data_IF_687353439436
#
_entry.id   IF_687353439436
#
_cell.length_a   1.000
_cell.length_b   1.000
_cell.length_c   1.000
_cell.angle_alpha   90.00
_cell.angle_beta   90.00
_cell.angle_gamma   90.00
#
_symmetry.space_group_name_H-M   'P 1'
#
loop_
_entity.id
_entity.type
_entity.pdbx_description
1 polymer ?
#
# COMPACT_ATOMS: atom_id res chain seq x y z
N UNK A 1 -18.86 -4.01 22.16
CA UNK A 1 -17.78 -3.59 22.43
C UNK A 1 -15.99 -3.34 21.62
N UNK A 2 -16.44 -5.05 21.43
CA UNK A 2 -14.84 -5.20 20.52
C UNK A 2 -14.97 -4.83 19.17
N UNK A 3 -15.69 -4.83 18.56
CA UNK A 3 -15.47 -4.19 16.96
C UNK A 3 -15.17 -2.80 16.91
N UNK A 4 -15.94 -1.56 17.82
CA UNK A 4 -15.88 -0.38 17.80
C UNK A 4 -14.59 0.16 18.90
N UNK A 5 -14.53 -0.62 19.62
CA UNK A 5 -14.08 0.32 21.52
C UNK A 5 -13.46 -0.85 21.65
N UNK A 6 -12.26 -1.72 20.81
CA UNK A 6 -11.34 -2.67 21.74
C UNK A 6 -10.08 -1.55 21.95
N UNK A 7 -9.80 -0.70 21.69
CA UNK A 7 -8.81 0.08 21.43
C UNK A 7 -8.57 1.50 22.15
N UNK A 8 -10.00 1.99 22.67
CA UNK A 8 -9.97 2.96 23.39
C UNK A 8 -9.34 3.13 24.40
N UNK A 9 -8.48 4.05 25.27
CA UNK A 9 -7.46 3.92 26.23
C UNK A 9 -7.89 4.04 27.72
N UNK A 10 -9.36 3.67 27.58
CA UNK A 10 -10.01 2.99 29.11
C UNK A 10 -10.23 1.68 29.41
N UNK A 11 -10.07 1.13 30.16
CA UNK A 11 -10.45 -0.54 29.81
C UNK A 11 -12.21 -0.64 30.48
N UNK A 12 -13.31 -0.99 29.47
CA UNK A 12 -14.47 -1.64 29.89
C UNK A 12 -14.53 -2.90 30.23
N UNK A 13 -14.94 -2.45 31.73
CA UNK A 13 -15.58 -3.85 32.64
C UNK A 13 -16.96 -4.22 32.39
N UNK A 14 -17.21 -5.49 31.52
CA UNK A 14 -18.90 -5.91 31.82
C UNK A 14 -18.90 -6.84 33.05
N UNK A 15 -19.79 -6.43 33.82
CA UNK A 15 -20.23 -7.27 35.08
C UNK A 15 -21.61 -8.31 34.12
N UNK A 16 -21.54 -9.58 34.54
CA UNK A 16 -22.70 -10.46 33.99
C UNK A 16 -23.20 -10.40 35.63
N UNK A 17 -24.65 -10.89 35.25
CA UNK A 17 -25.64 -11.11 36.31
C UNK A 17 -25.39 -11.70 37.61
N UNK A 18 -24.25 -12.80 37.25
CA UNK A 18 -23.50 -13.61 38.41
C UNK A 18 -22.60 -12.87 39.61
N UNK A 19 -21.95 -11.51 38.92
CA UNK A 19 -21.65 -10.57 39.63
C UNK A 19 -19.68 -10.54 39.43
N UNK A 20 -20.00 -11.88 38.18
CA UNK A 20 -18.16 -11.47 37.71
C UNK A 20 -17.94 -10.23 36.76
N UNK A 21 -16.88 -9.93 36.99
CA UNK A 21 -16.30 -8.37 36.06
C UNK A 21 -15.07 -8.70 34.81
N UNK A 22 -15.60 -8.85 34.33
CA UNK A 22 -14.68 -8.73 32.62
C UNK A 22 -14.13 -8.20 32.09
N UNK A 23 -12.66 -7.42 32.26
CA UNK A 23 -12.20 -6.60 31.11
C UNK A 23 -12.48 -6.72 29.61
N UNK A 24 -13.24 -6.36 28.61
CA UNK A 24 -13.47 -6.66 27.34
C UNK A 24 -13.19 -5.91 26.24
N UNK A 25 -11.94 -5.08 26.40
CA UNK A 25 -11.56 -4.27 25.31
C UNK A 25 -9.67 -4.53 25.90
N UNK A 26 -9.45 -4.41 24.82
CA UNK A 26 -7.83 -4.58 24.77
C UNK A 26 -6.94 -3.40 25.49
N UNK A 27 -7.51 -2.01 25.14
CA UNK A 27 -7.14 -0.88 25.74
C UNK A 27 -6.18 -0.11 25.48
N UNK A 28 -5.50 -1.24 24.44
CA UNK A 28 -4.26 -0.90 23.82
C UNK A 28 -4.25 -0.96 21.68
N UNK A 29 -3.38 0.43 21.29
CA UNK A 29 -3.70 0.19 20.13
C UNK A 29 -2.36 0.15 19.17
N UNK A 30 -1.77 -0.85 18.90
CA UNK A 30 -0.36 -0.83 18.19
C UNK A 30 0.00 0.17 17.46
N UNK A 31 -0.81 1.09 16.99
CA UNK A 31 -0.30 2.08 16.22
C UNK A 31 -0.09 3.57 17.05
N UNK A 32 -0.36 3.70 17.98
CA UNK A 32 -0.32 5.10 18.84
C UNK A 32 1.39 4.65 19.92
N UNK A 33 1.69 3.52 19.44
CA UNK A 33 3.34 3.13 20.18
C UNK A 33 4.57 3.69 19.30
N UNK A 34 5.45 3.87 19.93
CA UNK A 34 6.64 4.18 19.06
C UNK A 34 6.75 3.05 17.84
N UNK A 35 7.40 3.53 16.91
CA UNK A 35 7.92 1.98 16.27
C UNK A 35 9.23 1.71 16.62
N UNK A 36 10.06 2.13 16.93
CA UNK A 36 11.54 1.26 18.01
C UNK A 36 10.93 0.51 18.98
N UNK A 37 9.67 0.76 19.44
CA UNK A 37 9.05 -0.09 20.67
C UNK A 37 8.08 -0.95 20.58
N UNK A 38 8.14 -1.61 18.91
CA UNK A 38 6.80 -2.38 18.60
C UNK A 38 8.08 -2.91 17.73
N UNK A 39 8.03 -4.93 18.26
CA UNK A 39 8.78 -5.60 17.38
C UNK A 39 8.24 -6.24 15.73
N UNK A 40 8.80 -6.82 15.03
CA UNK A 40 8.39 -7.40 14.02
C UNK A 40 7.90 -8.22 13.95
N UNK A 41 7.55 -8.92 14.89
CA UNK A 41 6.70 -10.21 15.36
C UNK A 41 4.99 -9.52 15.52
N UNK A 42 5.25 -8.26 16.82
CA UNK A 42 4.00 -7.81 16.90
C UNK A 42 3.39 -6.98 15.77
N UNK A 43 4.20 -6.91 14.86
CA UNK A 43 3.78 -5.96 13.37
C UNK A 43 2.39 -6.74 12.63
N UNK A 44 3.75 -8.26 12.59
CA UNK A 44 3.03 -9.46 11.35
C UNK A 44 1.90 -10.07 12.59
N UNK A 45 1.70 -10.56 13.62
CA UNK A 45 0.67 -10.84 14.01
C UNK A 45 -1.02 -9.89 14.14
N UNK A 46 -0.54 -8.34 13.82
CA UNK A 46 -1.25 -7.20 14.09
C UNK A 46 -1.90 -7.25 12.26
N UNK A 47 -1.06 -7.42 11.34
CA UNK A 47 -0.98 -7.28 9.94
C UNK A 47 -1.94 -8.77 9.91
N UNK A 48 -1.55 -10.21 10.42
CA UNK A 48 -2.75 -11.38 9.69
C UNK A 48 -3.95 -10.65 10.93
N UNK A 49 -4.02 -10.76 11.93
CA UNK A 49 -5.12 -10.52 12.32
C UNK A 49 -6.02 -9.49 11.67
N UNK A 50 -5.61 -8.11 11.90
CA UNK A 50 -6.37 -7.18 10.51
C UNK A 50 -6.87 -7.74 9.41
N UNK A 51 -5.69 -8.58 8.60
CA UNK A 51 -5.72 -8.46 7.13
C UNK A 51 -6.44 -9.88 6.76
N UNK A 52 -6.34 -10.56 7.70
CA UNK A 52 -6.71 -12.15 7.13
C UNK A 52 -5.71 -13.16 6.75
N UNK A 53 -4.97 -12.42 5.97
CA UNK A 53 -3.76 -13.06 5.46
C UNK A 53 -2.62 -13.81 6.43
N UNK A 54 -2.39 -14.72 5.88
CA UNK A 54 -1.02 -15.65 6.67
C UNK A 54 0.25 -15.41 6.26
N UNK A 55 0.40 -14.33 5.48
CA UNK A 55 1.74 -14.51 4.98
C UNK A 55 2.56 -12.86 6.09
N UNK A 56 4.23 -12.75 5.93
CA UNK A 56 4.30 -11.23 6.14
C UNK A 56 3.86 -10.37 5.48
N UNK A 57 3.96 -9.52 5.91
CA UNK A 57 4.02 -8.08 5.25
C UNK A 57 5.67 -7.74 4.02
N UNK A 58 5.37 -7.29 3.36
CA UNK A 58 6.15 -6.51 2.49
C UNK A 58 7.25 -5.79 2.66
N UNK A 59 5.92 -5.13 3.12
CA UNK A 59 6.42 -3.27 3.64
C UNK A 59 5.37 -3.45 4.55
N UNK A 60 5.87 -2.51 6.35
CA UNK A 60 5.22 -2.21 7.15
C UNK A 60 5.72 -0.78 7.21
N UNK A 61 4.08 0.35 7.28
CA UNK A 61 4.62 1.53 7.06
C UNK A 61 4.12 1.94 8.37
N UNK A 62 4.27 2.75 9.60
CA UNK A 62 4.27 2.91 11.08
C UNK A 62 4.82 4.54 11.11
N UNK A 63 3.98 5.36 11.17
CA UNK A 63 3.83 6.52 10.97
C UNK A 63 2.81 7.42 11.70
N UNK A 64 3.93 8.49 12.23
CA UNK A 64 2.63 9.57 13.16
C UNK A 64 3.07 11.09 12.64
N UNK A 65 2.02 11.62 12.00
CA UNK A 65 2.29 12.69 11.13
C UNK A 65 1.47 14.12 12.59
N UNK A 66 2.42 15.19 12.70
CA UNK A 66 2.13 16.06 13.82
C UNK A 66 1.99 16.85 13.48
N UNK A 67 0.99 18.30 13.81
CA UNK A 67 1.14 19.38 12.86
C UNK A 67 -0.55 20.04 12.68
N UNK A 68 -0.49 20.75 11.44
CA UNK A 68 -1.93 21.23 11.39
C UNK A 68 -2.91 20.02 10.65
N UNK A 69 -2.12 18.73 10.36
CA UNK A 69 -3.19 17.45 10.58
C UNK A 69 -2.30 16.53 11.38
N UNK A 70 -3.31 16.07 11.74
CA UNK A 70 -2.46 14.86 13.19
C UNK A 70 -3.36 13.73 12.69
N UNK A 71 -2.38 12.50 12.43
CA UNK A 71 -3.15 11.08 11.76
C UNK A 71 -1.75 10.91 12.74
N UNK A 72 -2.39 9.14 12.45
CA UNK A 72 -1.46 8.12 12.74
C UNK A 72 -1.81 6.74 11.82
N UNK A 73 -0.82 6.55 11.31
CA UNK A 73 -0.87 5.21 10.44
C UNK A 73 -0.05 3.87 10.64
N UNK A 74 -1.04 2.88 10.00
CA UNK A 74 -0.21 1.83 10.40
C UNK A 74 -0.80 0.84 9.58
N UNK A 75 -0.13 0.95 8.07
CA UNK A 75 0.20 0.35 6.67
C UNK A 75 0.78 -1.10 6.46
N UNK A 76 0.49 -2.08 5.67
CA UNK A 76 1.20 -3.42 5.20
C UNK A 76 0.99 -3.07 3.86
N UNK A 77 2.09 -3.23 3.14
CA UNK A 77 1.94 -3.88 1.71
C UNK A 77 2.35 -5.54 1.99
N UNK A 78 1.15 -6.25 1.23
CA UNK A 78 1.19 -7.72 1.52
C UNK A 78 2.50 -8.13 0.74
N UNK A 79 3.38 -9.29 0.98
CA UNK A 79 3.67 -10.20 0.26
C UNK A 79 3.19 -10.76 -1.21
N UNK A 80 2.03 -11.33 -1.02
CA UNK A 80 1.30 -12.12 -2.04
C UNK A 80 0.36 -11.33 -2.65
N UNK A 81 0.04 -11.47 -3.67
CA UNK A 81 -1.44 -10.41 -5.01
C UNK A 81 -2.55 -11.02 -3.88
N UNK A 82 -3.48 -10.83 -3.41
CA UNK A 82 -5.01 -11.14 -3.04
C UNK A 82 -5.70 -12.21 -4.22
N UNK A 83 -6.42 -12.64 -4.49
CA UNK A 83 -7.27 -13.59 -5.81
C UNK A 83 -7.63 -12.43 -5.94
N UNK A 84 -8.53 -11.89 -4.95
CA UNK A 84 -9.24 -11.14 -5.76
C UNK A 84 -8.88 -9.80 -6.39
N UNK A 85 -7.72 -9.68 -6.39
CA UNK A 85 -7.24 -8.06 -6.43
C UNK A 85 -7.48 -7.50 -7.79
N UNK A 86 -8.12 -8.20 -8.93
CA UNK A 86 -8.61 -7.72 -10.17
C UNK A 86 -10.06 -7.62 -10.04
N UNK A 87 -10.83 -7.81 -9.25
CA UNK A 87 -12.04 -8.16 -9.12
C UNK A 87 -12.61 -6.59 -9.15
N UNK A 88 -13.41 -6.27 -10.15
CA UNK A 88 -14.06 -4.36 -10.17
C UNK A 88 -14.49 -4.25 -9.30
N UNK A 89 -14.93 -4.64 -8.59
CA UNK A 89 -16.05 -4.09 -7.00
C UNK A 89 -14.54 -3.98 -5.66
N UNK A 90 -13.96 -4.59 -6.10
CA UNK A 90 -12.51 -4.84 -5.06
C UNK A 90 -12.42 -2.91 -4.77
N UNK A 91 -12.62 -3.15 -2.94
CA UNK A 91 -12.68 -1.84 -2.31
C UNK A 91 -10.67 -2.14 -1.66
N UNK A 92 -10.36 -0.66 -1.42
CA UNK A 92 -9.41 -0.55 -0.14
C UNK A 92 -9.91 -1.52 0.99
N UNK A 93 -9.41 -1.67 1.88
CA UNK A 93 -9.89 -2.58 3.04
C UNK A 93 -9.19 -1.55 4.06
N UNK A 94 -8.82 -0.34 3.88
CA UNK A 94 -8.44 0.09 5.22
C UNK A 94 -9.42 0.68 6.34
N UNK A 95 -9.04 0.67 7.38
CA UNK A 95 -9.91 0.75 8.54
C UNK A 95 -9.55 2.20 9.08
N UNK A 96 -10.69 2.96 9.15
CA UNK A 96 -10.73 4.40 10.02
C UNK A 96 -10.70 4.77 11.23
N UNK A 97 -10.12 4.81 12.02
CA UNK A 97 -9.93 5.39 13.51
C UNK A 97 -10.37 6.83 13.72
N UNK A 98 -11.16 7.08 14.97
CA UNK A 98 -11.24 8.79 15.08
C UNK A 98 -11.10 8.59 16.46
N UNK A 99 -9.28 9.25 17.29
CA UNK A 99 -9.50 8.50 18.53
C UNK A 99 -9.43 7.40 19.12
N UNK A 100 -8.85 6.62 18.33
CA UNK A 100 -8.73 4.87 18.75
C UNK A 100 -10.43 4.09 18.28
N UNK A 101 -11.53 5.16 18.12
CA UNK A 101 -12.64 4.14 17.67
C UNK A 101 -12.76 4.45 16.33
N UNK A 102 -13.49 2.71 16.19
CA UNK A 102 -13.48 2.45 14.42
C UNK A 102 -14.81 3.07 14.45
N UNK A 103 -14.39 3.40 12.84
CA UNK A 103 -15.55 4.49 12.64
C UNK A 103 -16.02 3.26 11.69
N UNK A 104 -15.03 3.11 9.97
CA UNK A 104 -15.44 2.14 9.09
C UNK A 104 -14.17 1.37 8.73
N UNK A 105 -14.49 0.45 7.34
CA UNK A 105 -13.46 0.00 6.49
C UNK A 105 -13.53 0.20 5.47
N UNK A 106 -15.20 0.60 5.11
CA UNK A 106 -15.32 0.89 3.63
C UNK A 106 -15.52 2.38 3.19
N UNK A 107 -14.10 2.67 3.34
CA UNK A 107 -13.79 4.32 2.98
C UNK A 107 -12.98 4.09 1.36
N UNK A 108 -14.27 4.11 0.26
CA UNK A 108 -13.61 3.48 -1.04
C UNK A 108 -12.23 4.70 -1.47
N UNK A 109 -12.66 5.13 -0.71
CA UNK A 109 -11.50 6.95 -1.12
C UNK A 109 -10.33 7.64 -0.88
N UNK A 110 -9.91 6.69 0.74
CA UNK A 110 -8.54 6.72 1.22
C UNK A 110 -7.26 6.85 0.88
N UNK A 111 -7.66 5.55 0.08
CA UNK A 111 -6.47 5.69 -1.12
C UNK A 111 -6.48 5.39 -2.28
N UNK A 112 -5.84 5.98 -3.48
CA UNK A 112 -6.35 5.67 -4.89
C UNK A 112 -6.42 4.34 -5.21
N UNK A 113 -7.41 3.76 -6.35
CA UNK A 113 -6.89 2.64 -6.61
C UNK A 113 -6.40 1.52 -6.62
N UNK A 114 -5.19 1.99 -7.30
CA UNK A 114 -4.34 1.68 -8.06
C UNK A 114 -3.06 1.15 -6.58
N UNK A 115 -3.57 1.71 -5.63
CA UNK A 115 -3.05 1.03 -4.05
C UNK A 115 -3.77 0.50 -3.34
N UNK A 116 -5.41 -0.35 -3.98
CA UNK A 116 -6.13 -1.16 -3.53
C UNK A 116 -5.61 -2.34 -2.42
N UNK A 117 -4.26 -2.82 -3.05
CA UNK A 117 -3.68 -3.67 -1.92
C UNK A 117 -2.93 -3.50 -0.90
N UNK A 118 -3.23 -1.88 -0.55
CA UNK A 118 -2.92 -1.53 0.83
C UNK A 118 -3.59 -1.72 2.18
N UNK A 119 -3.42 -2.64 3.45
CA UNK A 119 -3.99 -2.97 4.27
C UNK A 119 -3.36 -2.29 5.60
N UNK A 120 -4.28 -2.21 6.18
CA UNK A 120 -4.06 -1.51 8.24
C UNK A 120 -5.01 -0.22 8.17
N UNK A 121 -4.44 0.14 8.83
CA UNK A 121 -5.72 1.13 9.65
C UNK A 121 -5.00 2.98 9.71
N UNK A 122 -5.56 3.49 9.63
CA UNK A 122 -5.68 4.79 10.24
C UNK A 122 -6.58 5.69 10.87
N UNK A 123 -5.65 6.50 11.89
CA UNK A 123 -6.13 6.89 13.37
C UNK A 123 -6.10 8.34 13.23
N UNK A 124 -7.21 9.34 13.37
CA UNK A 124 -7.26 11.08 13.44
C UNK A 124 -7.85 11.65 14.11
N UNK A 125 -7.52 12.70 15.43
CA UNK A 125 -8.30 12.72 16.27
C UNK A 125 -9.11 14.50 15.20
N UNK A 126 -8.63 14.72 14.38
CA UNK A 126 -8.92 15.96 13.11
C UNK A 126 -10.53 15.38 12.61
N UNK A 127 -11.43 14.67 13.02
CA UNK A 127 -12.32 14.16 12.26
C UNK A 127 -13.58 14.43 13.39
N UNK A 128 -14.68 14.50 13.14
CA UNK A 128 -15.67 14.58 14.60
C UNK A 128 -16.50 13.02 14.43
N UNK A 129 -16.67 12.60 15.82
CA UNK A 129 -16.79 11.08 15.78
C UNK A 129 -18.61 10.83 15.49
N UNK A 130 -19.31 12.05 15.19
CA UNK A 130 -20.67 12.23 14.51
C UNK A 130 -20.79 12.02 13.24
N UNK A 131 -19.99 11.40 12.51
CA UNK A 131 -19.69 11.67 11.17
C UNK A 131 -20.44 10.40 10.55
N UNK A 132 -21.32 10.96 9.06
CA UNK A 132 -22.08 10.44 8.46
C UNK A 132 -20.75 9.63 7.19
N UNK A 133 -20.88 8.80 6.54
CA UNK A 133 -20.28 8.21 5.67
C UNK A 133 -20.15 9.42 4.38
N UNK A 134 -21.26 9.89 4.17
CA UNK A 134 -21.19 11.55 2.67
C UNK A 134 -20.76 12.05 3.22
N UNK A 135 -20.40 12.52 4.65
CA UNK A 135 -19.29 13.73 5.03
C UNK A 135 -18.22 13.30 4.88
N UNK A 136 -17.74 11.90 5.22
CA UNK A 136 -16.35 11.29 5.45
C UNK A 136 -15.80 11.33 4.06
N UNK A 137 -16.54 11.22 2.67
CA UNK A 137 -16.02 11.18 1.11
C UNK A 137 -15.80 12.50 0.77
N UNK A 138 -16.88 13.30 1.42
CA UNK A 138 -16.56 14.73 0.79
C UNK A 138 -15.23 15.68 2.07
N UNK A 139 -14.68 14.82 2.96
CA UNK A 139 -14.03 15.70 4.04
C UNK A 139 -12.41 15.91 3.27
N UNK A 140 -12.23 17.76 3.10
CA UNK A 140 -11.01 17.71 3.21
C UNK A 140 -9.86 17.35 3.49
N UNK A 141 -9.88 17.09 5.04
CA UNK A 141 -9.25 16.49 5.89
C UNK A 141 -8.67 15.33 5.68
N UNK A 142 -9.95 14.37 4.96
CA UNK A 142 -9.50 12.88 4.29
C UNK A 142 -8.56 13.53 3.13
N UNK A 143 -9.02 13.94 2.31
CA UNK A 143 -8.36 13.97 0.98
C UNK A 143 -6.29 14.62 1.28
N UNK A 144 -6.44 15.01 2.40
CA UNK A 144 -5.28 15.92 2.86
C UNK A 144 -4.17 14.55 3.11
N UNK A 145 -5.13 13.52 4.25
CA UNK A 145 -4.50 12.40 4.62
C UNK A 145 -4.34 11.78 3.51
N UNK A 146 -5.44 10.98 2.41
CA UNK A 146 -4.92 10.45 1.63
C UNK A 146 -3.82 10.85 0.07
N UNK A 147 -3.57 11.90 0.43
CA UNK A 147 -2.57 12.38 -0.19
C UNK A 147 -1.00 12.67 0.47
N UNK A 148 -1.62 12.17 1.59
CA UNK A 148 0.15 12.24 2.31
C UNK A 148 0.65 10.82 2.39
N UNK A 149 -0.34 9.80 2.56
CA UNK A 149 0.10 8.68 2.85
C UNK A 149 0.28 7.64 1.31
N UNK A 150 -0.56 8.51 0.32
CA UNK A 150 0.12 8.35 -1.27
C UNK A 150 1.39 8.17 -1.76
N UNK A 151 1.86 9.51 -1.03
CA UNK A 151 2.93 10.15 -0.93
C UNK A 151 4.00 8.90 -0.37
N UNK A 152 3.74 8.92 0.87
CA UNK A 152 4.49 8.07 2.03
C UNK A 152 4.83 6.68 1.65
N UNK A 153 3.92 5.80 0.85
CA UNK A 153 3.84 4.36 0.58
C UNK A 153 4.61 4.39 -0.83
N UNK A 154 4.45 5.78 -1.59
CA UNK A 154 5.67 5.46 -2.97
C UNK A 154 6.91 5.79 -2.20
N UNK A 155 7.00 6.35 -1.15
CA UNK A 155 8.77 6.61 -0.70
C UNK A 155 9.12 5.65 -0.30
N UNK A 156 8.16 4.65 0.35
CA UNK A 156 8.88 4.12 0.95
C UNK A 156 8.59 2.28 -0.23
N UNK A 157 8.02 2.35 -1.23
CA UNK A 157 8.55 1.26 -2.62
C UNK A 157 9.56 2.07 -2.65
N UNK A 158 9.99 3.21 -3.09
CA UNK A 158 11.34 4.20 -3.69
C UNK A 158 12.79 3.19 -2.74
N UNK A 159 12.24 3.28 -1.25
CA UNK A 159 13.44 2.74 -0.60
C UNK A 159 13.81 1.41 -0.56
N UNK A 160 12.50 0.52 -0.98
CA UNK A 160 12.85 -0.59 -0.61
C UNK A 160 13.28 -1.49 -2.57
N UNK A 161 12.89 -0.43 -3.55
CA UNK A 161 13.77 -0.73 -4.77
C UNK A 161 15.21 -0.58 -4.17
N UNK A 162 15.63 0.51 -3.63
CA UNK A 162 17.29 0.95 -3.61
C UNK A 162 17.54 -0.33 -2.45
N UNK A 163 16.93 -0.71 -1.70
CA UNK A 163 17.78 -1.86 -0.53
C UNK A 163 17.53 -3.05 -0.88
N UNK A 164 16.74 -3.47 -1.46
CA UNK A 164 16.80 -4.78 -1.71
C UNK A 164 15.77 -4.98 -3.40
N UNK A 165 16.40 -5.03 -4.59
CA UNK A 165 16.21 -4.73 -5.86
C UNK A 165 15.28 -6.25 -6.44
N UNK A 166 15.67 -7.25 -5.73
CA UNK A 166 15.39 -8.52 -6.35
C UNK A 166 14.20 -8.87 -5.19
N UNK A 167 13.77 -8.87 -4.21
CA UNK A 167 12.39 -9.09 -3.55
C UNK A 167 11.56 -7.41 -4.06
N UNK A 168 11.94 -6.42 -4.40
CA UNK A 168 11.18 -5.80 -5.04
C UNK A 168 10.46 -6.01 -6.54
N UNK A 169 11.16 -6.99 -7.41
CA UNK A 169 11.17 -7.75 -9.03
C UNK A 169 9.72 -8.68 -8.07
N UNK A 170 9.88 -9.35 -7.54
CA UNK A 170 9.18 -10.65 -6.72
C UNK A 170 7.70 -9.43 -6.44
N UNK A 171 7.47 -8.33 -5.73
CA UNK A 171 6.81 -7.90 -5.87
C UNK A 171 5.96 -7.29 -6.85
N UNK A 172 6.80 -6.91 -7.40
CA UNK A 172 6.64 -6.29 -8.94
C UNK A 172 5.69 -7.30 -9.86
N UNK A 173 6.14 -8.14 -9.55
CA UNK A 173 5.60 -9.30 -10.64
C UNK A 173 3.86 -9.77 -10.40
N UNK A 174 3.59 -9.44 -8.72
CA UNK A 174 2.42 -9.85 -7.89
C UNK A 174 1.42 -8.57 -8.35
N UNK A 175 1.97 -7.41 -8.26
CA UNK A 175 1.35 -5.91 -8.17
C UNK A 175 1.76 -5.22 -8.98
N UNK A 176 2.35 -5.32 -9.78
CA UNK A 176 3.05 -4.31 -10.97
C UNK A 176 1.91 -3.77 -12.16
N UNK A 177 1.07 -5.23 -12.59
CA UNK A 177 -0.52 -4.60 -13.01
C UNK A 177 -1.22 -3.17 -12.90
N UNK A 178 -1.59 -3.75 -11.28
CA UNK A 178 -2.46 -2.35 -10.27
C UNK A 178 -1.28 -1.45 -9.77
N UNK A 179 -0.19 -1.35 -9.76
CA UNK A 179 0.96 -0.26 -10.10
C UNK A 179 1.14 0.52 -11.43
N UNK A 180 1.02 -0.21 -12.56
CA UNK A 180 0.77 0.34 -13.68
C UNK A 180 -0.69 1.54 -13.59
N UNK A 181 -1.63 1.31 -13.45
CA UNK A 181 -3.08 1.74 -13.64
C UNK A 181 -2.83 3.67 -13.34
N UNK A 182 -2.03 3.09 -11.61
CA UNK A 182 -1.80 4.78 -11.32
C UNK A 182 -0.92 5.93 -12.18
N UNK A 183 0.01 4.87 -13.39
CA UNK A 183 0.73 5.71 -14.46
C UNK A 183 -0.71 6.47 -15.24
N UNK A 184 -1.98 6.19 -15.07
CA UNK A 184 -2.87 6.74 -15.58
C UNK A 184 -3.18 7.49 -15.11
N UNK A 185 -3.81 6.97 -13.98
CA UNK A 185 -4.92 7.92 -12.89
C UNK A 185 -4.22 8.70 -11.99
N UNK A 186 -2.67 8.51 -11.58
CA UNK A 186 -2.17 9.55 -10.86
C UNK A 186 -1.17 10.34 -11.12
N UNK A 187 -1.81 11.56 -12.01
CA UNK A 187 -0.75 12.20 -12.70
C UNK A 187 0.04 13.19 -12.11
N UNK A 188 -0.47 13.43 -10.53
CA UNK A 188 0.79 14.02 -9.43
C UNK A 188 1.78 13.10 -8.97
N UNK A 189 1.80 11.77 -9.12
CA UNK A 189 3.09 11.25 -8.90
C UNK A 189 3.66 10.12 -9.72
N UNK A 190 2.91 10.34 -11.08
CA UNK A 190 3.32 9.65 -12.45
C UNK A 190 5.02 9.44 -12.47
N UNK A 191 5.67 10.71 -12.43
CA UNK A 191 6.75 10.51 -12.36
C UNK A 191 7.97 9.43 -11.00
N UNK A 192 7.10 9.98 -10.55
CA UNK A 192 7.61 8.71 -9.05
C UNK A 192 7.25 7.79 -9.29
N UNK A 193 6.02 7.09 -9.72
CA UNK A 193 5.63 5.59 -10.41
C UNK A 193 6.41 4.99 -11.43
N UNK A 194 6.69 6.20 -12.54
CA UNK A 194 7.92 5.44 -13.39
C UNK A 194 9.24 4.92 -13.13
N UNK A 195 9.57 6.19 -11.95
CA UNK A 195 11.07 5.44 -11.49
C UNK A 195 11.00 4.40 -10.76
N UNK A 196 9.81 3.90 -9.81
CA UNK A 196 9.81 2.38 -8.91
C UNK A 196 9.18 1.39 -10.20
N UNK A 197 8.75 1.70 -11.59
CA UNK A 197 8.22 0.93 -12.45
C UNK A 197 9.75 -0.29 -13.18
N UNK A 198 8.83 -1.13 -12.83
CA UNK A 198 9.94 -2.54 -13.26
C UNK A 198 9.21 -3.23 -14.81
N UNK A 199 10.24 -3.15 -15.95
CA UNK A 199 10.45 -3.62 -17.17
C UNK A 199 11.02 -4.54 -17.53
N UNK A 200 10.93 -5.80 -18.51
CA UNK A 200 11.48 -6.70 -18.66
C UNK A 200 12.22 -6.15 -19.87
N UNK A 201 13.82 -6.60 -19.67
CA UNK A 201 14.54 -5.83 -20.59
C UNK A 201 14.70 -7.34 -21.42
N UNK A 202 14.14 -7.77 -22.63
CA UNK A 202 15.07 -8.64 -23.56
C UNK A 202 15.88 -8.60 -23.54
N UNK A 203 17.28 -7.79 -23.94
CA UNK A 203 18.84 -7.63 -24.16
C UNK A 203 19.04 -8.48 -22.71
N UNK A 204 18.48 -7.80 -21.84
CA UNK A 204 19.38 -8.20 -20.31
C UNK A 204 19.11 -9.71 -20.00
N UNK A 205 17.51 -9.73 -19.94
CA UNK A 205 17.21 -10.82 -20.18
C UNK A 205 16.49 -10.97 -18.17
N UNK A 206 16.14 -10.12 -17.90
CA UNK A 206 15.92 -9.51 -16.62
C UNK A 206 14.93 -8.25 -16.66
N UNK A 207 14.04 -7.93 -15.29
CA UNK A 207 13.75 -6.72 -14.71
C UNK A 207 14.53 -5.53 -14.77
N UNK A 208 14.50 -4.28 -15.00
CA UNK A 208 14.97 -3.37 -14.99
C UNK A 208 14.18 -1.55 -14.88
N UNK A 209 14.54 -0.73 -14.76
CA UNK A 209 14.13 0.44 -14.38
C UNK A 209 14.12 1.45 -15.90
N UNK A 210 13.67 2.20 -16.17
CA UNK A 210 13.50 2.79 -16.81
C UNK A 210 14.53 3.53 -16.94
N UNK A 211 15.57 4.17 -15.77
CA UNK A 211 16.62 4.72 -15.77
C UNK A 211 18.29 3.89 -16.15
N UNK A 212 17.95 2.56 -15.67
CA UNK A 212 18.91 1.62 -16.35
C UNK A 212 18.70 1.11 -17.81
N UNK A 213 17.18 1.32 -18.48
CA UNK A 213 17.53 1.09 -19.91
C UNK A 213 18.15 2.52 -20.53
N UNK A 214 17.99 3.79 -19.96
CA UNK A 214 18.45 4.61 -20.48
C UNK A 214 20.00 5.17 -20.41
N UNK A 215 20.30 4.57 -19.16
CA UNK A 215 22.11 4.88 -19.26
C UNK A 215 22.59 3.48 -19.78
N UNK A 216 21.73 2.26 -20.74
CA UNK A 216 22.54 1.65 -21.55
C UNK A 216 22.14 1.56 -22.99
N UNK A 217 21.51 2.41 -23.26
CA UNK A 217 20.74 2.73 -24.59
C UNK A 217 22.24 2.93 -25.63
N UNK A 218 21.95 2.69 -26.99
CA UNK A 218 23.20 2.67 -27.71
C UNK A 218 23.66 4.36 -28.30
N UNK A 219 24.95 4.67 -27.89
CA UNK A 219 24.88 6.21 -28.51
C UNK A 219 24.45 6.64 -29.94
N UNK A 220 23.67 6.53 -30.54
CA UNK A 220 23.09 6.68 -31.69
C UNK A 220 21.30 6.27 -31.28
N UNK A 221 20.90 5.73 -30.23
CA UNK A 221 19.44 5.07 -29.87
C UNK A 221 19.02 6.80 -29.11
N UNK A 222 17.61 7.32 -30.16
CA UNK A 222 17.29 8.61 -28.98
C UNK A 222 15.54 8.02 -28.20
N UNK A 223 15.91 6.95 -28.43
CA UNK A 223 14.24 6.47 -27.86
C UNK A 223 14.41 5.10 -27.32
N UNK A 224 13.28 5.00 -26.02
CA UNK A 224 13.02 3.58 -25.28
C UNK A 224 12.45 2.93 -26.26
N UNK A 225 12.52 2.05 -26.52
CA UNK A 225 11.72 0.88 -27.66
C UNK A 225 10.78 0.02 -26.58
N UNK A 226 9.81 -0.41 -26.48
CA UNK A 226 8.69 -0.83 -26.09
C UNK A 226 8.03 -2.13 -26.27
N UNK A 227 7.57 -3.49 -26.60
CA UNK A 227 6.31 -4.02 -26.84
C UNK A 227 5.54 -4.45 -25.56
N UNK A 228 4.12 -3.94 -26.20
CA UNK A 228 3.42 -4.42 -25.36
C UNK A 228 2.46 -6.25 -25.77
N UNK A 229 2.36 -7.00 -24.78
CA UNK A 229 2.33 -8.28 -25.02
C UNK A 229 1.17 -8.74 -23.67
N UNK A 230 0.45 -9.90 -23.87
CA UNK A 230 -0.02 -10.27 -22.89
C UNK A 230 0.30 -11.25 -21.74
N UNK A 231 1.77 -11.89 -22.24
CA UNK A 231 2.30 -12.15 -20.67
C UNK A 231 3.66 -12.19 -21.84
N UNK A 232 4.86 -12.59 -20.87
CA UNK A 232 6.19 -12.52 -21.23
C UNK A 232 6.46 -13.27 -22.51
N UNK A 233 6.12 -15.08 -21.87
CA UNK A 233 6.41 -16.06 -22.89
C UNK A 233 5.88 -15.45 -24.35
N UNK A 234 4.78 -14.95 -24.64
CA UNK A 234 4.65 -14.29 -26.04
C UNK A 234 5.44 -13.19 -26.67
N UNK A 235 6.14 -12.35 -25.46
CA UNK A 235 6.65 -10.96 -25.91
C UNK A 235 8.44 -11.56 -26.00
N UNK A 236 8.91 -12.39 -25.84
CA UNK A 236 10.41 -12.83 -26.08
C UNK A 236 10.23 -13.47 -27.13
N UNK A 237 9.13 -14.48 -28.03
CA UNK A 237 8.79 -14.97 -29.20
C UNK A 237 8.22 -14.19 -30.27
N UNK A 238 8.33 -12.77 -30.05
CA UNK A 238 7.83 -11.82 -30.75
C UNK A 238 8.70 -11.78 -31.88
N UNK A 239 8.31 -12.03 -33.34
CA UNK A 239 9.33 -11.29 -34.21
C UNK A 239 9.62 -10.18 -34.42
N UNK A 240 8.81 -9.32 -34.25
CA UNK A 240 9.36 -7.72 -34.12
C UNK A 240 11.02 -7.37 -33.10
N UNK A 241 11.03 -8.45 -32.58
CA UNK A 241 12.49 -8.09 -31.51
C UNK A 241 14.03 -8.61 -32.46
N UNK A 242 13.83 -9.54 -33.60
CA UNK A 242 15.00 -9.95 -34.10
C UNK A 242 15.75 -8.72 -34.83
N UNK A 243 14.88 -7.76 -35.44
CA UNK A 243 15.73 -6.58 -35.58
C UNK A 243 16.74 -5.48 -34.73
N UNK A 244 16.11 -5.57 -33.16
CA UNK A 244 16.24 -4.58 -32.10
C UNK A 244 17.40 -5.77 -31.64
N UNK A 245 17.48 -6.91 -31.64
CA UNK A 245 18.65 -7.67 -31.37
C UNK A 245 19.82 -7.78 -32.36
N UNK A 246 19.63 -7.99 -33.46
CA UNK A 246 20.65 -7.44 -34.61
C UNK A 246 21.88 -6.20 -34.43
N UNK A 247 20.75 -4.84 -33.77
CA UNK A 247 21.20 -4.27 -33.76
C UNK A 247 21.60 -3.33 -32.51
N UNK A 248 21.56 -4.50 -31.42
CA UNK A 248 22.07 -4.72 -30.32
C UNK A 248 21.32 -4.21 -29.04
N UNK A 249 20.34 -3.70 -29.36
CA UNK A 249 19.12 -2.65 -28.61
C UNK A 249 18.25 -3.71 -28.11
#
# INVERSE_FOLDING_TARGET
IKKYSDHIPHPITLTGTDGESAVVNSAEALWTKSPKDVSDDAYTQFYQSNSGNFDTPFITIHNKSEGSLEFTNLLFIPNQAPFDLFEPERKTKLQLYINRVFITSDLGDLLPQWLRFVRGIIDTPNLDLNVSREILQNSPTLAKIKKAITKKVISELEKKLKKDPENYDAFWQSFGRVMKEGLYEDHDNRDRLLKISRLYSHKQDKFITLQDYVDQMAENQKSIYYLASENLTSAKRSPHLEGFAENGI
#
